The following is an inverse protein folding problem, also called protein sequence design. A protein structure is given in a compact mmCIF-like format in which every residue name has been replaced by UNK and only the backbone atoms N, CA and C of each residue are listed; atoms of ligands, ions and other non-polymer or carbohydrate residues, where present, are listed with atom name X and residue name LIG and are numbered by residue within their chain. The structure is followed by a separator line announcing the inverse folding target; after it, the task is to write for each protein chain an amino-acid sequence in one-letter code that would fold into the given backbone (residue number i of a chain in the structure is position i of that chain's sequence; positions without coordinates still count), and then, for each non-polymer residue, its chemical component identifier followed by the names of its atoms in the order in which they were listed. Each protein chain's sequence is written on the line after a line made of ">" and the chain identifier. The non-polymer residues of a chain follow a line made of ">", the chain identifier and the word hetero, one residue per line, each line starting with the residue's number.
data_IF_613184029674
#
_entry.id   IF_613184029674
#
_cell.length_a   1.000
_cell.length_b   1.000
_cell.length_c   1.000
_cell.angle_alpha   90.00
_cell.angle_beta   90.00
_cell.angle_gamma   90.00
#
_symmetry.space_group_name_H-M   'P 1'
#
loop_
_entity.id
_entity.type
_entity.pdbx_description
1 polymer ?
#
# COMPACT_ATOMS: atom_id res chain seq x y z
N UNK A 1 28.23 -22.91 12.83
CA UNK A 1 27.21 -22.93 12.39
C UNK A 1 28.38 -23.34 10.76
N UNK A 2 27.91 -23.84 9.82
CA UNK A 2 28.81 -23.86 8.15
C UNK A 2 27.92 -22.49 7.80
N UNK A 3 28.51 -21.54 7.19
CA UNK A 3 27.98 -20.82 6.47
C UNK A 3 27.66 -21.40 4.71
N UNK A 4 26.36 -21.08 4.05
CA UNK A 4 25.85 -22.05 2.83
C UNK A 4 26.57 -21.45 2.01
N UNK A 5 26.81 -22.06 1.09
CA UNK A 5 27.75 -21.39 -0.55
C UNK A 5 26.24 -20.51 -1.32
N UNK A 6 27.07 -19.59 -1.49
CA UNK A 6 26.17 -18.16 -2.01
C UNK A 6 24.79 -18.65 -3.23
N UNK A 7 25.27 -19.70 -3.70
CA UNK A 7 24.26 -20.83 -4.71
C UNK A 7 23.17 -21.59 -4.23
N UNK A 8 23.18 -22.16 -2.80
CA UNK A 8 22.42 -22.90 -1.96
C UNK A 8 21.42 -21.61 -1.11
N UNK A 9 22.48 -20.29 -1.28
CA UNK A 9 21.33 -19.41 -0.31
C UNK A 9 20.59 -19.04 -1.38
N UNK A 10 21.13 -18.75 -2.88
CA UNK A 10 20.15 -17.52 -3.83
C UNK A 10 18.90 -18.96 -4.41
N UNK A 11 19.04 -20.24 -4.03
CA UNK A 11 17.91 -21.59 -4.89
C UNK A 11 16.87 -20.79 -4.39
N UNK A 12 16.42 -20.37 -3.48
CA UNK A 12 15.07 -20.30 -3.01
C UNK A 12 14.27 -18.74 -3.76
N UNK A 13 15.26 -17.81 -3.55
CA UNK A 13 15.32 -16.77 -4.39
C UNK A 13 14.83 -16.71 -5.75
N UNK A 14 15.46 -17.51 -6.40
CA UNK A 14 15.50 -18.03 -8.03
C UNK A 14 13.86 -18.99 -8.00
N UNK A 15 13.76 -20.07 -7.13
CA UNK A 15 12.68 -20.76 -7.58
C UNK A 15 11.75 -19.51 -7.03
N UNK A 16 11.00 -18.84 -6.04
CA UNK A 16 10.06 -17.60 -6.41
C UNK A 16 10.33 -17.07 -7.38
N UNK A 17 10.98 -16.61 -8.12
CA UNK A 17 10.83 -15.50 -9.12
C UNK A 17 10.49 -16.48 -10.62
N UNK A 18 11.20 -17.22 -10.54
CA UNK A 18 10.86 -18.28 -11.63
C UNK A 18 9.59 -18.57 -11.75
N UNK A 19 8.82 -18.75 -10.11
CA UNK A 19 7.29 -19.42 -9.98
C UNK A 19 6.43 -18.58 -10.72
N UNK A 20 6.43 -17.55 -9.60
CA UNK A 20 6.10 -15.95 -10.39
C UNK A 20 5.50 -15.66 -11.64
N UNK A 21 6.84 -15.59 -12.20
CA UNK A 21 6.92 -15.32 -13.55
C UNK A 21 6.43 -16.48 -14.76
N UNK A 22 6.72 -17.30 -14.35
CA UNK A 22 5.85 -18.53 -14.80
C UNK A 22 4.39 -18.49 -14.65
N UNK A 23 3.36 -17.92 -13.23
CA UNK A 23 2.17 -17.94 -12.98
C UNK A 23 1.75 -17.08 -14.06
N UNK A 24 2.67 -15.40 -13.95
CA UNK A 24 2.32 -14.37 -14.91
C UNK A 24 1.67 -14.99 -16.65
N UNK A 25 2.96 -15.83 -17.43
CA UNK A 25 3.39 -16.06 -18.43
C UNK A 25 2.03 -16.94 -19.05
N UNK A 26 2.01 -17.78 -18.14
CA UNK A 26 1.25 -19.10 -18.27
C UNK A 26 -0.57 -18.92 -17.77
N UNK A 27 -0.40 -18.25 -16.97
CA UNK A 27 -2.21 -18.57 -15.99
C UNK A 27 -2.74 -17.05 -16.00
N UNK A 28 -1.69 -15.86 -16.17
CA UNK A 28 -2.31 -14.42 -16.33
C UNK A 28 -2.10 -13.97 -14.95
N UNK A 29 -1.72 -12.37 -14.90
CA UNK A 29 -1.66 -11.59 -13.58
C UNK A 29 -2.83 -11.86 -12.99
N UNK A 30 -3.69 -11.88 -12.95
CA UNK A 30 -4.85 -12.13 -12.38
C UNK A 30 -4.25 -13.17 -11.21
N UNK A 31 -4.05 -14.43 -12.04
CA UNK A 31 -3.64 -15.57 -11.11
C UNK A 31 -2.89 -15.62 -9.71
N UNK A 32 -1.82 -14.23 -9.59
CA UNK A 32 -1.00 -13.73 -8.74
C UNK A 32 -1.40 -13.69 -7.48
N UNK A 33 -2.66 -13.24 -7.13
CA UNK A 33 -3.20 -13.22 -5.66
C UNK A 33 -3.70 -14.14 -5.24
N UNK A 34 -3.96 -15.20 -6.07
CA UNK A 34 -4.02 -16.70 -5.66
C UNK A 34 -2.80 -17.63 -5.64
N UNK A 35 -2.21 -17.48 -6.68
CA UNK A 35 -0.93 -18.25 -6.30
C UNK A 35 0.29 -18.23 -6.14
N UNK A 36 0.70 -17.03 -5.68
CA UNK A 36 2.00 -16.35 -4.68
C UNK A 36 1.90 -16.44 -3.29
N UNK A 37 1.04 -16.76 -2.89
CA UNK A 37 0.84 -17.83 -1.44
C UNK A 37 2.08 -18.99 -1.79
N UNK A 38 1.12 -19.65 -2.11
CA UNK A 38 1.86 -21.06 -2.64
C UNK A 38 3.63 -20.93 -3.07
N UNK A 39 3.74 -19.97 -3.99
CA UNK A 39 5.16 -19.94 -4.67
C UNK A 39 5.87 -19.56 -3.37
N UNK A 40 5.66 -18.80 -2.50
CA UNK A 40 6.28 -18.17 -0.85
C UNK A 40 6.38 -18.96 -0.29
N UNK A 41 5.32 -19.88 -0.28
CA UNK A 41 5.20 -21.45 0.74
C UNK A 41 6.31 -22.48 0.07
N UNK A 42 6.34 -22.67 -1.48
CA UNK A 42 7.13 -23.65 -2.11
C UNK A 42 8.60 -23.18 -1.52
N UNK A 43 8.80 -21.53 -2.00
CA UNK A 43 10.05 -20.71 -1.66
C UNK A 43 10.77 -21.09 -0.87
N UNK A 44 10.15 -21.05 0.67
CA UNK A 44 9.98 -21.07 2.02
C UNK A 44 10.67 -22.84 2.49
N UNK A 45 9.58 -23.35 1.96
CA UNK A 45 9.87 -24.75 2.42
C UNK A 45 11.50 -25.19 1.51
N UNK A 46 11.80 -24.76 0.33
CA UNK A 46 13.34 -25.30 -0.38
C UNK A 46 13.94 -24.52 0.41
N UNK A 47 14.10 -23.14 1.08
CA UNK A 47 15.05 -22.64 1.87
C UNK A 47 15.57 -23.84 3.54
N UNK A 48 14.21 -24.19 4.12
CA UNK A 48 14.25 -24.77 5.09
C UNK A 48 14.32 -26.12 5.29
N UNK A 49 14.60 -27.17 3.60
CA UNK A 49 15.37 -28.49 3.55
C UNK A 49 16.81 -28.14 3.33
N UNK A 50 17.08 -26.74 2.40
CA UNK A 50 18.19 -26.69 1.84
C UNK A 50 19.09 -26.50 3.38
N UNK A 51 18.72 -25.36 4.39
CA UNK A 51 19.46 -25.26 5.57
C UNK A 51 19.64 -26.52 6.20
N UNK A 52 18.51 -27.39 6.55
CA UNK A 52 18.61 -28.60 6.86
C UNK A 52 19.68 -29.46 6.52
N UNK A 53 19.84 -29.45 4.91
CA UNK A 53 20.89 -30.70 4.53
C UNK A 53 22.08 -30.00 4.54
N UNK A 54 22.45 -28.62 4.64
CA UNK A 54 23.63 -27.87 4.53
C UNK A 54 23.83 -27.89 6.39
N UNK A 55 23.42 -28.48 6.97
CA UNK A 55 23.42 -28.41 8.45
C UNK A 55 23.96 -27.14 9.21
N UNK A 56 23.26 -26.27 8.72
CA UNK A 56 23.37 -25.22 9.06
C UNK A 56 22.03 -24.64 10.34
N UNK A 57 20.92 -25.51 9.78
CA UNK A 57 19.79 -25.27 10.60
C UNK A 57 19.78 -26.09 11.97
N UNK A 58 19.89 -25.69 13.02
CA UNK A 58 19.18 -25.70 14.60
C UNK A 58 17.68 -26.31 14.95
N UNK A 59 17.24 -27.08 15.27
CA UNK A 59 15.69 -27.41 15.63
C UNK A 59 15.55 -25.79 16.50
N UNK A 60 16.21 -25.56 17.07
CA UNK A 60 16.18 -24.53 18.09
C UNK A 60 16.57 -23.07 17.95
N UNK A 61 16.83 -23.10 16.76
CA UNK A 61 17.16 -21.86 15.31
C UNK A 61 15.91 -21.63 15.03
N UNK A 62 15.65 -22.45 14.67
CA UNK A 62 14.56 -22.71 13.72
C UNK A 62 13.02 -22.13 14.43
N UNK A 63 12.98 -23.07 15.37
CA UNK A 63 11.63 -22.31 16.57
C UNK A 63 11.90 -21.15 16.68
N UNK A 64 12.69 -20.98 17.21
CA UNK A 64 13.49 -19.02 17.59
C UNK A 64 13.11 -18.06 16.49
N UNK A 65 13.60 -18.56 15.34
CA UNK A 65 13.64 -17.82 14.18
C UNK A 65 12.25 -17.45 13.78
N UNK A 66 10.81 -18.28 13.90
CA UNK A 66 10.13 -18.02 13.63
C UNK A 66 8.97 -17.86 14.70
N UNK A 67 9.06 -18.05 15.70
CA UNK A 67 8.63 -17.46 16.79
C UNK A 67 8.67 -15.42 16.76
N UNK A 68 9.83 -15.36 16.49
CA UNK A 68 10.86 -13.78 16.30
C UNK A 68 9.91 -13.12 15.37
N UNK A 69 9.50 -14.31 14.19
CA UNK A 69 8.97 -13.86 12.83
C UNK A 69 7.89 -13.41 13.08
N UNK A 70 7.34 -14.45 13.72
CA UNK A 70 5.67 -14.42 13.93
C UNK A 70 5.12 -13.05 15.02
N UNK A 71 6.00 -12.87 15.91
CA UNK A 71 5.38 -11.90 16.27
C UNK A 71 6.03 -10.55 16.18
N UNK A 72 6.44 -10.46 14.73
CA UNK A 72 7.31 -8.83 13.97
C UNK A 72 6.08 -8.82 13.11
N UNK A 73 5.42 -10.10 12.47
CA UNK A 73 4.40 -10.26 11.68
C UNK A 73 2.70 -9.95 12.55
N UNK A 74 2.49 -10.18 13.52
CA UNK A 74 1.42 -10.27 14.42
C UNK A 74 0.89 -8.70 14.26
N UNK A 75 1.11 -7.69 14.62
CA UNK A 75 0.62 -6.50 14.35
C UNK A 75 0.05 -5.90 13.18
N UNK A 76 0.07 -6.86 12.15
CA UNK A 76 0.22 -6.57 10.74
C UNK A 76 -1.50 -7.37 10.34
N UNK A 77 -1.77 -8.33 11.37
CA UNK A 77 -2.67 -8.81 10.93
C UNK A 77 -3.96 -7.81 11.15
N UNK A 78 -4.38 -7.22 12.61
CA UNK A 78 -5.17 -6.24 13.08
C UNK A 78 -5.59 -4.93 12.11
N UNK A 79 -3.77 -4.83 11.86
CA UNK A 79 -4.21 -3.38 10.44
C UNK A 79 -5.03 -3.86 9.72
N UNK A 80 -4.93 -5.20 8.79
CA UNK A 80 -5.74 -5.18 7.60
C UNK A 80 -7.03 -5.43 8.02
N UNK A 81 -7.45 -5.88 9.19
CA UNK A 81 -8.59 -6.17 9.12
C UNK A 81 -9.56 -4.91 10.00
N UNK A 82 -8.84 -3.93 9.83
CA UNK A 82 -9.58 -2.58 10.34
C UNK A 82 -9.32 -1.55 8.95
N UNK A 83 -8.27 -1.67 8.12
CA UNK A 83 -8.21 -1.25 7.07
C UNK A 83 -9.71 -2.09 6.39
N UNK A 84 -10.01 -3.17 6.01
CA UNK A 84 -11.36 -3.81 5.68
C UNK A 84 -12.63 -3.04 6.03
N UNK A 85 -12.50 -3.03 7.40
CA UNK A 85 -13.40 -2.36 8.27
C UNK A 85 -13.60 -0.85 7.93
N UNK A 86 -12.75 -0.07 7.76
CA UNK A 86 -12.81 1.44 7.36
C UNK A 86 -13.74 1.52 5.83
N UNK A 87 -12.76 0.80 5.01
CA UNK A 87 -13.37 0.32 3.64
C UNK A 87 -15.21 0.55 3.09
N UNK A 88 -15.27 -0.86 4.44
CA UNK A 88 -16.65 -1.59 4.02
C UNK A 88 -17.88 0.01 4.82
N UNK A 89 -16.95 0.48 6.16
CA UNK A 89 -17.68 1.40 6.73
C UNK A 89 -18.22 2.76 5.69
N UNK A 90 -16.91 2.81 5.53
CA UNK A 90 -16.52 4.31 4.47
C UNK A 90 -17.88 4.51 3.46
N UNK A 91 -17.79 3.02 2.77
CA UNK A 91 -18.63 2.62 1.41
C UNK A 91 -20.37 3.26 2.04
N UNK A 92 -20.81 2.38 3.37
CA UNK A 92 -22.15 2.51 3.54
C UNK A 92 -22.67 3.32 4.45
N UNK A 93 -21.55 4.50 4.68
CA UNK A 93 -21.58 5.87 5.32
C UNK A 93 -22.09 6.97 4.71
N UNK A 94 -21.77 6.46 3.12
CA UNK A 94 -21.77 7.82 2.51
C UNK A 94 -20.47 8.51 2.07
N UNK A 95 -19.45 8.25 3.17
CA UNK A 95 -17.75 8.94 3.02
C UNK A 95 -17.33 8.93 1.71
N UNK A 96 -17.29 7.83 1.05
CA UNK A 96 -16.51 6.92 -0.19
C UNK A 96 -17.40 7.65 -1.15
N UNK A 97 -18.86 7.35 -1.63
CA UNK A 97 -19.44 8.28 -2.48
C UNK A 97 -19.24 9.67 -2.18
N UNK A 98 -19.06 10.63 -1.14
CA UNK A 98 -18.71 11.65 -1.35
C UNK A 98 -17.95 12.07 -1.54
N UNK A 99 -16.91 11.54 -1.67
CA UNK A 99 -15.10 11.64 -2.12
C UNK A 99 -15.09 11.74 -3.59
N UNK A 100 -15.89 10.22 -3.94
CA UNK A 100 -15.58 10.27 -5.29
C UNK A 100 -16.86 11.42 -6.20
N UNK A 101 -17.79 11.81 -5.38
CA UNK A 101 -18.49 13.23 -6.15
C UNK A 101 -17.55 14.27 -6.02
N UNK A 102 -17.30 14.62 -4.73
CA UNK A 102 -16.30 16.28 -5.18
C UNK A 102 -14.80 15.65 -5.92
N UNK A 103 -14.44 14.53 -5.64
CA UNK A 103 -13.60 14.38 -6.84
C UNK A 103 -13.26 14.54 -8.33
N UNK A 104 -14.44 13.53 -8.74
CA UNK A 104 -15.12 13.78 -10.44
C UNK A 104 -15.25 15.32 -10.39
N UNK A 105 -15.80 16.11 -10.10
CA UNK A 105 -16.14 17.68 -10.18
C UNK A 105 -14.59 18.57 -10.07
N UNK A 106 -13.52 17.72 -9.08
CA UNK A 106 -11.99 18.79 -9.24
C UNK A 106 -11.07 17.94 -9.90
N UNK A 107 -11.15 17.36 -9.51
CA UNK A 107 -9.92 16.15 -10.43
C UNK A 107 -10.30 16.07 -12.20
N UNK A 108 -8.94 16.42 -12.55
CA UNK A 108 -9.00 16.21 -14.11
C UNK A 108 -8.17 14.81 -14.63
N UNK A 109 -8.90 14.05 -15.51
CA UNK A 109 -8.96 12.88 -15.57
C UNK A 109 -7.24 12.60 -15.57
N UNK A 110 -7.03 13.46 -16.87
CA UNK A 110 -5.61 13.26 -17.26
C UNK A 110 -4.42 13.41 -16.43
N UNK A 111 -4.68 14.23 -15.02
CA UNK A 111 -4.09 14.60 -14.09
C UNK A 111 -3.69 13.74 -13.16
N UNK A 112 -5.10 12.58 -12.79
CA UNK A 112 -5.54 12.06 -11.82
C UNK A 112 -4.60 11.32 -11.51
N UNK A 113 -4.09 10.23 -11.87
CA UNK A 113 -2.71 8.89 -11.47
C UNK A 113 -1.64 9.99 -10.88
N UNK A 114 -1.49 11.23 -11.48
CA UNK A 114 -0.21 11.88 -10.73
C UNK A 114 -0.66 12.70 -9.24
N UNK A 115 -2.02 13.31 -9.64
CA UNK A 115 -2.51 13.58 -8.34
C UNK A 115 -2.25 12.57 -7.14
N UNK A 116 -3.05 11.57 -7.34
CA UNK A 116 -3.16 11.16 -6.68
C UNK A 116 -1.95 9.94 -6.04
N UNK A 117 -0.75 10.13 -6.95
CA UNK A 117 0.50 9.44 -6.08
C UNK A 117 0.76 11.22 -5.46
N UNK A 118 0.70 12.16 -5.89
CA UNK A 118 1.68 13.35 -5.20
C UNK A 118 0.60 13.85 -3.91
N UNK A 119 -0.47 13.08 -3.91
CA UNK A 119 -1.41 13.60 -2.44
C UNK A 119 -1.06 12.42 -1.42
N UNK A 120 -0.45 11.12 -1.83
CA UNK A 120 -0.78 9.76 -1.06
C UNK A 120 1.14 10.44 -0.94
N UNK A 121 1.69 10.91 -1.49
CA UNK A 121 3.09 10.85 -0.84
C UNK A 121 3.03 12.74 -0.18
N UNK A 122 2.41 13.42 -0.15
CA UNK A 122 2.59 14.57 1.03
C UNK A 122 1.77 13.78 2.16
N UNK A 123 0.64 13.18 2.23
CA UNK A 123 0.38 12.81 3.32
C UNK A 123 0.78 11.72 4.32
N UNK A 124 1.42 11.17 3.22
CA UNK A 124 2.55 9.93 3.69
C UNK A 124 3.54 10.51 4.49
N UNK A 125 4.37 11.49 4.13
CA UNK A 125 5.16 12.04 4.73
C UNK A 125 4.81 12.79 6.14
N UNK A 126 3.69 13.48 6.16
CA UNK A 126 3.14 13.83 7.59
C UNK A 126 2.61 12.93 8.40
N UNK A 127 2.52 11.82 7.91
CA UNK A 127 2.08 11.07 8.54
C UNK A 127 3.07 9.67 9.33
N UNK A 128 3.83 9.53 8.48
CA UNK A 128 4.79 8.80 8.69
C UNK A 128 4.54 7.54 8.44
N UNK A 129 3.74 7.11 7.46
CA UNK A 129 2.61 5.78 7.85
C UNK A 129 2.28 5.55 6.14
N UNK A 130 2.93 4.69 5.70
CA UNK A 130 2.16 3.97 4.36
C UNK A 130 0.87 3.60 4.33
N UNK A 131 0.80 2.80 5.78
CA UNK A 131 -0.35 1.58 5.70
C UNK A 131 -2.08 2.67 5.89
N UNK A 132 -1.31 3.52 6.83
CA UNK A 132 -2.49 4.68 7.10
C UNK A 132 -3.12 5.57 5.78
N UNK A 133 -1.97 5.65 5.11
CA UNK A 133 -2.33 6.57 3.70
C UNK A 133 -2.60 5.37 2.73
N UNK A 134 -2.99 4.73 2.61
CA UNK A 134 -3.35 3.16 1.94
C UNK A 134 -4.72 3.07 2.28
N UNK A 135 -4.58 2.77 2.87
CA UNK A 135 -6.12 2.49 3.99
C UNK A 135 -7.21 3.65 4.39
N UNK A 136 -6.43 5.03 3.75
CA UNK A 136 -7.43 6.14 4.27
C UNK A 136 -7.60 6.34 2.83
N UNK A 137 -6.71 7.92 2.51
CA UNK A 137 -6.94 8.44 1.23
C UNK A 137 -6.85 7.27 0.03
N UNK A 138 -5.89 6.46 -0.08
CA UNK A 138 -5.94 5.40 -0.92
C UNK A 138 -7.14 4.53 -1.26
N UNK A 139 -8.06 4.42 -0.14
CA UNK A 139 -9.24 3.70 -1.00
C UNK A 139 -10.04 4.95 -1.46
N UNK A 140 -9.92 6.12 -1.14
CA UNK A 140 -10.90 7.47 -1.81
C UNK A 140 -10.23 7.53 -3.36
N UNK A 141 -9.43 7.47 -3.29
CA UNK A 141 -8.46 7.44 -4.44
C UNK A 141 -8.83 6.13 -5.41
N UNK A 142 -8.84 4.79 -4.76
CA UNK A 142 -9.07 3.69 -5.94
C UNK A 142 -10.56 4.00 -6.36
N UNK A 143 -11.40 4.02 -5.26
CA UNK A 143 -12.94 4.38 -5.63
C UNK A 143 -13.17 5.23 -6.65
N UNK A 144 -12.35 6.53 -6.90
CA UNK A 144 -12.60 7.74 -7.82
C UNK A 144 -12.20 7.91 -9.32
N UNK A 145 -11.02 6.45 -8.95
CA UNK A 145 -9.87 6.00 -10.44
C UNK A 145 -10.80 5.04 -10.82
N UNK A 146 -11.84 4.16 -10.41
CA UNK A 146 -12.88 3.28 -10.44
C UNK A 146 -13.37 3.92 -11.19
N UNK A 147 -14.20 4.61 -10.74
CA UNK A 147 -15.52 5.50 -11.68
C UNK A 147 -15.33 6.47 -12.86
N UNK A 148 -13.93 7.24 -12.77
CA UNK A 148 -13.33 7.57 -13.62
C UNK A 148 -12.74 6.66 -14.81
N UNK A 149 -12.98 5.58 -14.84
CA UNK A 149 -12.89 4.62 -15.89
C UNK A 149 -11.25 3.66 -16.11
N UNK A 150 -10.10 4.32 -14.85
CA UNK A 150 -8.81 3.82 -15.30
C UNK A 150 -8.86 2.34 -14.87
N UNK A 151 -8.24 1.70 -15.30
CA UNK A 151 -7.47 0.06 -14.90
C UNK A 151 -7.33 -0.18 -13.65
N UNK A 152 -7.87 -0.69 -12.62
CA UNK A 152 -7.42 -0.70 -10.81
C UNK A 152 -5.97 -0.61 -10.87
N UNK A 153 -5.16 -1.15 -11.65
CA UNK A 153 -3.79 -2.00 -11.49
C UNK A 153 -3.12 0.04 -11.27
N UNK A 154 -3.29 1.11 -12.19
CA UNK A 154 -3.14 1.86 -12.29
C UNK A 154 -2.90 2.96 -11.10
N UNK A 155 -4.18 2.39 -10.92
CA UNK A 155 -4.57 3.60 -9.51
C UNK A 155 -4.04 2.96 -8.27
N UNK A 156 -4.06 2.06 -8.17
CA UNK A 156 -3.26 1.28 -7.01
C UNK A 156 -1.71 1.61 -7.15
N UNK A 157 -1.19 1.75 -8.36
CA UNK A 157 0.38 1.52 -8.29
C UNK A 157 0.79 3.27 -8.32
N UNK A 158 -0.30 4.05 -8.76
CA UNK A 158 0.18 5.35 -7.98
C UNK A 158 0.05 5.60 -6.86
N UNK A 159 -0.82 5.21 -6.10
CA UNK A 159 -1.28 5.57 -4.47
C UNK A 159 -0.38 4.63 -3.88
N UNK A 160 0.43 3.29 -4.21
CA UNK A 160 1.48 2.92 -3.56
C UNK A 160 2.87 3.69 -3.56
N UNK A 161 2.93 3.93 -4.48
CA UNK A 161 4.04 4.79 -5.23
C UNK A 161 4.66 5.90 -4.04
N UNK A 162 3.12 6.84 -3.87
CA UNK A 162 3.07 8.45 -3.24
C UNK A 162 3.08 7.83 -2.13
N UNK A 163 2.46 6.69 -1.34
CA UNK A 163 2.29 6.38 0.15
C UNK A 163 4.03 5.87 0.29
N UNK A 164 4.67 4.97 -0.15
CA UNK A 164 5.48 4.62 0.06
C UNK A 164 6.97 5.53 0.00
N UNK A 165 7.18 6.24 -1.09
CA UNK A 165 7.85 7.66 -0.94
C UNK A 165 7.48 8.43 0.13
N UNK A 166 6.60 8.30 0.80
CA UNK A 166 6.16 9.96 1.65
C UNK A 166 6.74 8.89 3.21
N UNK A 167 6.40 7.48 3.24
CA UNK A 167 7.00 6.88 4.50
C UNK A 167 8.77 6.31 4.51
N UNK A 168 9.33 6.86 3.50
CA UNK A 168 10.48 6.30 3.35
C UNK A 168 11.60 7.74 3.48
N UNK A 169 11.17 8.89 3.06
CA UNK A 169 11.29 9.98 3.41
C UNK A 169 10.85 11.30 4.69
N UNK A 170 9.76 10.35 5.39
CA UNK A 170 9.27 11.18 6.55
C UNK A 170 10.10 10.61 7.68
N UNK A 171 10.74 11.38 8.58
CA UNK A 171 11.39 11.61 10.23
C UNK A 171 10.74 10.91 10.87
N UNK A 172 9.26 10.74 10.35
CA UNK A 172 8.08 10.28 11.41
C UNK A 172 7.91 8.87 11.68
N UNK A 173 8.40 7.83 10.10
CA UNK A 173 8.35 6.86 9.75
C UNK A 173 9.28 5.85 10.89
N UNK A 174 8.44 4.85 11.08
CA UNK A 174 9.02 3.54 12.31
C UNK A 174 10.32 3.05 11.44
N UNK A 175 10.40 2.58 9.92
CA UNK A 175 10.79 2.21 9.32
C UNK A 175 12.19 2.63 9.24
N UNK A 176 11.98 4.15 8.83
CA UNK A 176 13.12 5.22 8.67
C UNK A 176 13.87 4.62 10.11
N UNK A 177 13.52 5.25 10.80
CA UNK A 177 13.88 5.33 12.58
C UNK A 177 14.32 4.39 13.29
N UNK A 178 13.79 3.01 12.84
CA UNK A 178 14.38 1.30 12.86
C UNK A 178 15.68 1.58 12.22
N UNK A 179 15.57 1.42 10.78
CA UNK A 179 16.80 1.32 9.90
C UNK A 179 18.12 2.63 10.12
N UNK A 180 17.67 3.26 10.53
CA UNK A 180 19.20 4.34 10.91
C UNK A 180 19.88 3.69 12.42
N UNK A 181 18.90 3.64 13.14
CA UNK A 181 19.34 3.10 14.43
C UNK A 181 20.24 1.80 13.87
N UNK A 182 19.30 0.76 13.38
CA UNK A 182 20.32 -0.36 13.06
C UNK A 182 21.69 -0.14 12.48
N UNK A 183 22.04 0.93 11.61
CA UNK A 183 22.85 1.13 10.79
C UNK A 183 24.22 2.10 11.93
N UNK A 184 23.26 2.48 12.87
CA UNK A 184 24.07 3.53 14.23
C UNK A 184 24.09 4.71 13.49
N UNK A 185 23.64 5.58 12.83
CA UNK A 185 23.55 6.74 11.46
C UNK A 185 22.36 7.78 12.39
N UNK A 186 22.85 8.75 12.07
CA UNK A 186 21.88 10.15 12.53
C UNK A 186 20.34 9.83 11.30
N UNK A 187 19.31 9.85 12.31
CA UNK A 187 18.04 10.02 11.37
C UNK A 187 17.99 10.77 9.78
N UNK A 188 18.64 12.46 9.95
CA UNK A 188 18.07 12.91 8.77
C UNK A 188 19.56 12.65 7.83
N UNK A 189 20.69 12.27 8.13
CA UNK A 189 21.56 12.07 7.44
C UNK A 189 21.48 11.05 6.73
N UNK A 190 20.46 9.47 7.68
CA UNK A 190 20.11 8.50 6.76
C UNK A 190 19.05 9.11 5.89
N UNK A 191 18.17 9.96 5.86
CA UNK A 191 16.81 10.47 4.83
C UNK A 191 17.51 11.07 3.82
N UNK A 192 18.59 12.03 3.99
CA UNK A 192 18.93 12.64 3.26
C UNK A 192 19.89 11.82 2.25
N UNK A 193 20.18 10.96 2.25
CA UNK A 193 21.33 9.44 1.57
C UNK A 193 19.99 9.07 0.95
N UNK A 194 19.14 8.82 1.41
CA UNK A 194 18.01 7.93 0.81
C UNK A 194 17.14 8.73 -0.56
N UNK A 195 17.35 10.36 0.26
CA UNK A 195 16.41 11.12 -1.26
C UNK A 195 17.21 10.80 -2.29
N UNK A 196 18.74 10.62 -2.40
CA UNK A 196 19.01 10.33 -3.61
C UNK A 196 18.73 9.18 -4.43
N UNK A 197 18.10 8.38 -3.63
CA UNK A 197 17.42 7.11 -4.98
C UNK A 197 16.02 7.49 -4.99
N UNK A 198 15.13 8.21 -3.89
CA UNK A 198 13.87 8.03 -4.10
C UNK A 198 13.40 9.21 -4.76
N UNK A 199 13.92 10.61 -4.81
CA UNK A 199 13.23 11.30 -5.79
C UNK A 199 13.55 11.29 -6.69
N UNK A 200 14.73 10.59 -7.39
CA UNK A 200 15.03 10.06 -8.89
C UNK A 200 13.57 9.24 -9.27
N UNK A 201 13.50 8.24 -8.59
CA UNK A 201 12.91 6.97 -8.32
C UNK A 201 10.93 7.91 -8.59
N UNK A 202 11.01 8.20 -7.59
CA UNK A 202 9.39 9.25 -7.86
C UNK A 202 9.43 10.34 -8.71
N UNK A 203 10.37 11.12 -9.42
CA UNK A 203 9.78 11.64 -10.62
C UNK A 203 9.68 11.12 -11.67
N UNK A 204 10.67 9.40 -11.77
CA UNK A 204 10.12 8.61 -12.69
C UNK A 204 8.54 7.99 -12.59
N UNK A 205 8.41 7.53 -11.65
CA UNK A 205 7.16 7.17 -11.26
C UNK A 205 5.96 8.15 -11.81
N UNK A 206 6.16 9.20 -11.53
CA UNK A 206 5.20 10.52 -12.03
C UNK A 206 5.00 10.96 -13.10
N UNK A 207 5.87 10.66 -13.99
CA UNK A 207 6.87 10.61 -15.58
C UNK A 207 5.37 9.57 -15.77
N UNK A 208 5.75 8.44 -15.42
CA UNK A 208 4.94 6.88 -16.25
C UNK A 208 3.80 7.38 -15.68
N UNK A 209 3.48 7.71 -14.18
CA UNK A 209 1.72 8.12 -14.22
C UNK A 209 1.46 9.17 -15.11
N UNK A 210 2.09 10.23 -15.48
CA UNK A 210 1.30 11.32 -16.47
C UNK A 210 1.18 10.58 -18.15
N UNK A 211 2.61 10.05 -18.46
CA UNK A 211 2.02 9.37 -19.65
C UNK A 211 1.45 8.09 -19.67
N UNK A 212 1.05 7.40 -18.44
CA UNK A 212 -0.07 6.37 -18.45
C UNK A 212 -1.65 7.57 -18.50
N UNK A 213 -1.45 8.46 -17.68
CA UNK A 213 -2.82 9.21 -17.52
C UNK A 213 -2.73 9.93 -19.05
N UNK A 214 -2.07 10.37 -19.66
CA UNK A 214 -2.38 10.94 -21.51
C UNK A 214 -2.65 9.34 -21.92
N UNK A 215 -2.01 8.70 -22.07
CA UNK A 215 -2.27 7.40 -23.02
C UNK A 215 -4.01 6.68 -22.75
N UNK A 216 -4.18 6.30 -21.59
CA UNK A 216 -5.09 5.88 -20.97
C UNK A 216 -6.55 6.71 -21.63
N UNK A 217 -7.10 6.33 -22.80
CA UNK A 217 -8.54 6.89 -22.49
C UNK A 217 -8.96 6.60 -21.99
N UNK A 218 -9.75 6.98 -20.51
CA UNK A 218 -10.35 6.30 -19.55
C UNK A 218 -12.08 6.47 -20.11
N UNK A 219 -12.71 5.68 -20.60
CA UNK A 219 -13.73 5.35 -20.65
C UNK A 219 -14.33 4.85 -19.33
N UNK A 220 -15.40 6.22 -18.98
CA UNK A 220 -16.22 5.58 -17.85
C UNK A 220 -16.93 5.00 -18.31
N UNK A 221 -17.55 3.10 -17.41
CA UNK A 221 -18.28 2.50 -17.88
C UNK A 221 -19.96 3.43 -17.69
N UNK A 222 -19.97 4.62 -17.26
CA UNK A 222 -21.50 5.25 -17.42
C UNK A 222 -20.93 6.63 -17.38
N UNK A 223 -21.75 7.84 -18.59
CA UNK A 223 -21.56 9.02 -18.29
C UNK A 223 -21.52 9.51 -16.83
N UNK A 224 -20.53 10.51 -16.69
CA UNK A 224 -20.19 11.18 -15.35
C UNK A 224 -21.48 11.24 -14.57
N UNK A 225 -22.23 12.44 -15.36
CA UNK A 225 -23.77 12.75 -14.87
C UNK A 225 -25.09 11.89 -14.55
N UNK A 226 -25.14 10.85 -15.15
CA UNK A 226 -25.47 9.44 -14.21
C UNK A 226 -24.66 8.99 -13.35
N UNK A 227 -23.59 8.74 -13.15
CA UNK A 227 -22.60 8.40 -12.15
C UNK A 227 -23.28 9.23 -10.76
N UNK A 228 -22.87 10.76 -11.10
CA UNK A 228 -23.70 11.50 -9.78
C UNK A 228 -24.89 11.60 -9.19
N UNK A 229 -25.81 11.17 -10.16
CA UNK A 229 -27.21 11.18 -10.55
C UNK A 229 -27.27 9.64 -9.36
N UNK A 230 -27.21 8.80 -9.72
CA UNK A 230 -26.77 7.43 -8.96
C UNK A 230 -26.42 7.52 -7.71
N UNK A 231 -25.27 8.49 -7.44
CA UNK A 231 -24.95 8.01 -5.89
C UNK A 231 -25.29 9.32 -4.95
N UNK A 232 -26.11 10.38 -5.89
CA UNK A 232 -27.17 11.30 -5.05
C UNK A 232 -28.59 10.50 -4.77
N UNK A 233 -28.63 9.59 -5.33
CA UNK A 233 -30.00 8.66 -5.16
C UNK A 233 -29.92 7.78 -4.02
N UNK A 234 -28.77 6.77 -4.04
CA UNK A 234 -28.83 5.82 -2.89
C UNK A 234 -28.06 6.54 -1.97
N UNK A 235 -27.02 7.25 -1.87
CA UNK A 235 -26.48 8.23 -0.80
C UNK A 235 -26.89 8.95 -0.46
N UNK A 236 -26.85 9.82 1.21
CA UNK A 236 -26.79 11.10 1.43
C UNK A 236 -25.62 12.18 1.15
N UNK A 237 -25.15 12.17 -0.31
CA UNK A 237 -23.91 13.48 -0.20
C UNK A 237 -24.35 14.68 0.59
N UNK A 238 -23.31 14.83 1.54
CA UNK A 238 -23.23 15.78 2.58
C UNK A 238 -21.92 16.10 2.92
N UNK A 239 -21.72 18.03 2.73
CA UNK A 239 -20.33 17.58 3.39
C UNK A 239 -19.86 17.91 4.87
N UNK A 240 -20.94 17.51 5.54
CA UNK A 240 -20.69 16.94 6.94
C UNK A 240 -19.62 15.36 7.13
N UNK A 241 -20.48 14.45 6.26
CA UNK A 241 -19.42 13.34 5.96
C UNK A 241 -17.89 13.48 5.47
N UNK A 242 -17.27 14.13 5.22
CA UNK A 242 -16.39 14.92 4.85
C UNK A 242 -15.09 14.99 6.67
N UNK A 243 -16.04 15.13 7.67
CA UNK A 243 -15.61 15.59 8.58
C UNK A 243 -14.92 14.04 9.11
N UNK A 244 -15.78 12.76 8.84
CA UNK A 244 -15.03 11.24 9.03
C UNK A 244 -13.26 11.06 8.65
N UNK A 245 -13.41 11.95 7.75
CA UNK A 245 -12.05 11.51 7.18
C UNK A 245 -11.01 12.76 7.73
N UNK A 246 -11.53 13.90 7.80
CA UNK A 246 -10.75 15.05 8.15
C UNK A 246 -10.43 14.71 9.52
N UNK A 247 -11.05 14.11 10.72
CA UNK A 247 -10.86 13.69 11.99
C UNK A 247 -10.04 12.82 11.91
N UNK A 248 -10.21 11.36 10.78
CA UNK A 248 -8.92 10.12 10.53
C UNK A 248 -7.80 10.92 10.34
N UNK A 249 -7.48 11.85 9.37
CA UNK A 249 -6.31 12.74 9.02
C UNK A 249 -5.76 13.21 10.25
N UNK A 250 -6.43 14.01 11.02
CA UNK A 250 -6.09 14.83 11.86
C UNK A 250 -5.36 13.72 13.17
N UNK A 251 -6.50 12.92 13.59
CA UNK A 251 -5.88 11.69 14.48
C UNK A 251 -4.37 11.35 14.03
N UNK A 252 -4.11 11.27 12.49
CA UNK A 252 -2.62 10.53 12.06
C UNK A 252 -1.59 11.51 12.23
N UNK A 253 -2.12 12.76 12.08
CA UNK A 253 -1.67 14.12 11.88
C UNK A 253 -0.68 14.19 13.45
N UNK A 254 -1.93 13.82 14.20
CA UNK A 254 -1.44 14.27 15.77
C UNK A 254 -0.82 12.59 16.53
N UNK A 255 -0.35 11.43 15.35
CA UNK A 255 0.73 10.70 15.95
C UNK A 255 -0.01 9.66 16.93
N UNK A 256 -1.48 9.84 16.72
CA UNK A 256 -2.17 8.52 17.22
C UNK A 256 -2.34 7.76 16.37
N UNK A 257 -1.57 6.19 17.17
CA UNK A 257 -1.52 4.95 16.69
C UNK A 257 -2.40 4.85 15.97
N UNK A 258 -1.46 4.11 14.57
CA UNK A 258 -2.62 3.60 13.26
C UNK A 258 -3.66 2.76 13.64
N UNK A 259 -3.59 1.98 14.49
CA UNK A 259 -4.32 0.55 14.81
C UNK A 259 -5.88 1.46 15.46
N UNK A 260 -5.32 2.64 16.43
CA UNK A 260 -6.62 3.04 16.91
C UNK A 260 -7.30 4.27 16.33
N UNK A 261 -6.41 4.97 15.52
CA UNK A 261 -7.30 5.44 14.06
C UNK A 261 -8.13 4.99 13.28
N UNK A 262 -7.77 3.80 12.63
CA UNK A 262 -8.24 2.72 12.13
C UNK A 262 -9.66 2.85 12.52
N UNK A 263 -9.47 2.12 13.83
CA UNK A 263 -10.53 1.46 14.92
C UNK A 263 -11.68 2.67 15.00
N UNK A 264 -11.10 3.78 14.92
CA UNK A 264 -12.09 5.54 15.40
C UNK A 264 -12.96 5.60 14.46
N UNK A 265 -12.07 5.56 13.60
CA UNK A 265 -12.76 5.79 11.88
C UNK A 265 -13.66 4.76 11.25
N UNK A 266 -13.27 3.61 11.36
CA UNK A 266 -14.39 2.52 11.51
C UNK A 266 -15.41 2.65 12.27
N UNK A 267 -15.35 2.96 13.12
CA UNK A 267 -16.67 3.43 14.27
C UNK A 267 -17.16 4.45 13.72
N UNK A 268 -16.28 5.69 13.44
CA UNK A 268 -17.28 6.73 12.66
C UNK A 268 -18.22 6.40 11.66
N UNK A 269 -17.63 5.67 11.02
CA UNK A 269 -18.53 5.26 9.72
C UNK A 269 -19.48 4.21 9.79
N UNK A 270 -19.95 3.88 10.73
CA UNK A 270 -20.91 3.09 11.27
C UNK A 270 -22.08 4.04 11.33
#
# INVERSE_FOLDING_TARGET
>A
MKVPSFGISAAPIVLLLVSLAAVVAFVGADAISVLSPWALLAAAMLAVLLAACSGSLSRRGMRLGFCRNSTQIMPAVPMLVFIAMVSTTWMLSGVVPTLIDYGLRILNPTFFLVTACAVCAVISVLTGSSWSTIATVGVAFMGIGTVMGFHPGWVAGAIISGAYFGDKVSPLSDTTVVASSACGVDLFEHIRYLMFTAIPAMVMALVVFFVAGIMSDPEPAMATSDILDRLAANFNITPWTLLIPAITLTMIAMRVSTLFTLFVSSMMGL
#
